data_IF_682048882993
#
_entry.id   IF_682048882993
#
_cell.length_a   1.000
_cell.length_b   1.000
_cell.length_c   1.000
_cell.angle_alpha   90.00
_cell.angle_beta   90.00
_cell.angle_gamma   90.00
#
_symmetry.space_group_name_H-M   'P 1'
#
loop_
_entity.id
_entity.type
_entity.pdbx_description
1 polymer ?
#
# COMPACT_ATOMS: atom_id res chain seq x y z
N UNK A 1 11.15 13.48 -10.48
CA UNK A 1 11.48 11.81 -9.12
C UNK A 1 11.21 12.71 -8.20
N UNK A 2 10.00 11.61 -7.25
CA UNK A 2 10.16 12.58 -6.24
C UNK A 2 10.62 11.82 -4.63
N UNK A 3 11.53 12.89 -4.46
CA UNK A 3 12.53 12.53 -3.62
C UNK A 3 11.55 12.04 -1.76
N UNK A 4 10.65 13.16 -1.84
CA UNK A 4 9.59 13.19 -0.76
C UNK A 4 9.37 11.81 -0.90
N UNK A 5 8.82 10.82 -1.21
CA UNK A 5 8.56 9.62 -1.32
C UNK A 5 9.12 8.06 -0.97
N UNK A 6 10.82 8.84 -1.05
CA UNK A 6 11.68 7.71 -0.01
C UNK A 6 11.72 8.07 0.71
N UNK A 7 11.63 9.59 1.41
CA UNK A 7 12.28 9.81 2.68
C UNK A 7 10.52 9.16 3.37
N UNK A 8 9.11 10.05 3.13
CA UNK A 8 8.66 9.03 3.51
C UNK A 8 8.01 8.08 3.65
N UNK A 9 8.08 6.83 2.75
CA UNK A 9 8.00 5.68 2.90
C UNK A 9 8.53 4.65 3.10
N UNK A 10 10.06 4.85 2.81
CA UNK A 10 11.62 4.18 3.40
C UNK A 10 11.79 4.44 4.68
N UNK A 11 12.50 5.73 4.89
CA UNK A 11 12.97 6.56 5.87
C UNK A 11 11.67 6.36 6.80
N UNK A 12 10.88 7.53 6.76
CA UNK A 12 9.47 7.82 7.58
C UNK A 12 8.79 6.36 8.37
N UNK A 13 8.48 5.30 7.48
CA UNK A 13 7.85 4.34 8.17
C UNK A 13 8.87 3.49 8.85
N UNK A 14 10.32 3.27 8.88
CA UNK A 14 10.75 2.69 9.46
C UNK A 14 11.59 3.92 10.70
N UNK A 15 11.48 4.94 10.75
CA UNK A 15 11.70 5.71 11.77
C UNK A 15 10.92 5.43 12.93
N UNK A 16 9.81 5.62 12.29
CA UNK A 16 8.16 5.47 13.15
C UNK A 16 7.86 4.65 13.53
N UNK A 17 8.48 2.91 13.14
CA UNK A 17 8.35 1.80 14.10
C UNK A 17 9.33 1.69 14.80
N UNK A 18 10.79 2.40 14.76
CA UNK A 18 11.64 2.14 15.08
C UNK A 18 11.26 2.65 16.85
N UNK A 19 10.70 4.15 16.19
CA UNK A 19 10.41 4.81 17.78
C UNK A 19 9.05 4.54 18.19
N UNK A 20 8.40 3.60 17.84
CA UNK A 20 7.34 3.00 18.42
C UNK A 20 7.59 2.27 19.48
N UNK A 21 8.53 1.23 19.23
CA UNK A 21 8.67 -0.40 19.63
C UNK A 21 8.59 -0.83 20.78
N UNK A 22 9.09 0.16 22.11
CA UNK A 22 8.78 0.04 23.03
C UNK A 22 7.26 0.75 23.57
N UNK A 23 6.46 1.15 22.96
CA UNK A 23 5.25 0.73 23.07
C UNK A 23 4.27 0.41 22.14
N UNK A 24 4.48 -0.47 21.56
CA UNK A 24 3.80 -1.43 20.90
C UNK A 24 3.49 -2.62 21.85
N UNK A 25 1.73 -2.78 22.12
CA UNK A 25 1.93 -4.31 22.86
C UNK A 25 1.93 -5.53 22.09
N UNK A 26 1.99 -6.77 22.07
CA UNK A 26 2.42 -8.01 21.59
C UNK A 26 1.52 -8.30 20.76
N UNK A 27 -0.08 -7.75 21.23
CA UNK A 27 -0.93 -7.87 19.93
C UNK A 27 -1.46 -7.02 19.04
N UNK A 28 -0.38 -6.02 18.95
CA UNK A 28 -0.55 -4.93 17.97
C UNK A 28 -0.54 -5.05 16.83
N UNK A 29 -0.91 -4.39 15.58
CA UNK A 29 -0.78 -4.57 14.50
C UNK A 29 -0.42 -3.13 13.29
N UNK A 30 0.11 -3.54 12.35
CA UNK A 30 1.01 -1.95 11.44
C UNK A 30 0.67 -2.49 10.57
N UNK A 31 0.11 -1.42 9.76
CA UNK A 31 -0.35 -1.29 8.24
C UNK A 31 0.58 -0.67 7.65
N UNK A 32 1.42 -0.91 6.57
CA UNK A 32 2.01 0.05 5.46
C UNK A 32 1.35 0.17 4.22
N UNK A 33 1.43 1.14 4.11
CA UNK A 33 0.72 1.89 2.39
C UNK A 33 1.90 1.85 1.28
N UNK A 34 1.83 0.66 0.49
CA UNK A 34 3.08 1.20 -0.51
C UNK A 34 1.91 1.41 -1.87
N UNK A 35 1.87 0.38 -3.01
CA UNK A 35 1.59 0.48 -4.74
C UNK A 35 1.80 -0.53 -5.14
N UNK A 36 1.28 0.17 -6.74
CA UNK A 36 0.77 -1.00 -7.86
C UNK A 36 2.24 -0.95 -8.48
N UNK A 37 3.16 0.28 -8.70
CA UNK A 37 4.24 0.24 -9.45
C UNK A 37 5.54 -0.63 -9.60
N UNK A 38 5.35 -1.46 -8.36
CA UNK A 38 6.76 -2.72 -8.34
C UNK A 38 6.39 -3.39 -9.48
N UNK A 39 4.76 -3.62 -9.70
CA UNK A 39 4.23 -5.08 -10.09
C UNK A 39 4.01 -4.61 -11.72
N UNK A 40 3.62 -3.15 -11.56
CA UNK A 40 3.36 -2.79 -13.06
C UNK A 40 4.18 -1.40 -13.00
N UNK A 41 5.55 -1.10 -13.65
CA UNK A 41 5.92 0.26 -13.73
C UNK A 41 5.42 0.60 -15.44
N UNK A 42 6.01 1.66 -14.91
CA UNK A 42 5.66 2.66 -16.36
C UNK A 42 6.92 3.57 -16.25
N UNK A 43 6.75 4.98 -17.89
CA UNK A 43 7.50 4.97 -18.01
C UNK A 43 7.93 6.70 -16.88
N UNK A 44 8.73 7.01 -16.50
CA UNK A 44 9.28 7.58 -14.96
C UNK A 44 8.84 7.17 -14.06
N UNK A 45 8.31 5.96 -13.72
CA UNK A 45 8.17 5.78 -12.31
C UNK A 45 8.88 4.70 -11.24
N UNK A 46 10.22 5.17 -11.69
CA UNK A 46 11.79 4.81 -11.08
C UNK A 46 11.70 4.43 -9.47
N UNK A 47 11.59 5.98 -9.25
CA UNK A 47 11.79 6.50 -7.53
C UNK A 47 10.20 5.21 -6.67
N UNK A 48 9.10 5.49 -7.41
CA UNK A 48 8.07 4.94 -6.91
C UNK A 48 7.39 3.45 -6.88
N UNK A 49 8.68 2.83 -8.09
CA UNK A 49 8.71 1.57 -8.63
C UNK A 49 9.57 1.03 -7.02
N UNK A 50 10.48 1.60 -7.01
CA UNK A 50 11.59 1.09 -6.17
C UNK A 50 10.78 1.51 -4.14
N UNK A 51 10.22 2.94 -4.02
CA UNK A 51 9.65 2.36 -2.88
C UNK A 51 8.69 1.60 -2.74
N UNK A 52 7.79 1.21 -3.72
CA UNK A 52 6.99 0.35 -3.34
C UNK A 52 7.33 -0.78 -3.24
N UNK A 53 8.29 -1.19 -4.03
CA UNK A 53 9.41 -2.61 -3.78
C UNK A 53 10.10 -2.42 -1.94
N UNK A 54 10.45 -1.59 -1.69
CA UNK A 54 10.93 -1.32 -0.28
C UNK A 54 9.72 -1.65 0.49
N UNK A 55 8.52 -1.31 0.62
CA UNK A 55 7.54 -1.34 1.40
C UNK A 55 7.46 -2.59 1.17
N UNK A 56 6.94 -3.41 0.31
CA UNK A 56 6.85 -4.89 0.03
C UNK A 56 8.21 -5.40 1.03
N UNK A 57 9.09 -5.47 1.31
CA UNK A 57 9.99 -5.92 1.53
C UNK A 57 10.34 -5.47 2.93
N UNK A 58 10.24 -4.49 3.40
CA UNK A 58 9.77 -3.77 4.80
C UNK A 58 8.35 -4.38 5.62
N UNK A 59 7.98 -4.71 4.80
CA UNK A 59 6.64 -5.71 5.76
C UNK A 59 6.91 -7.21 5.49
N UNK A 60 7.73 -7.95 4.96
CA UNK A 60 8.12 -8.89 4.97
C UNK A 60 8.94 -9.42 6.03
N UNK A 61 9.96 -8.13 6.01
CA UNK A 61 11.11 -8.39 6.77
C UNK A 61 10.56 -8.16 8.58
N UNK A 62 9.77 -6.72 9.00
CA UNK A 62 8.93 -6.61 10.14
C UNK A 62 8.70 -7.57 10.87
N UNK A 63 7.22 -8.15 9.53
CA UNK A 63 6.63 -8.72 9.99
C UNK A 63 7.33 -10.35 10.67
N UNK A 64 8.61 -10.87 10.70
CA UNK A 64 9.25 -11.78 10.75
C UNK A 64 9.92 -10.76 12.35
N UNK A 65 10.62 -10.01 12.29
CA UNK A 65 11.72 -9.59 13.19
C UNK A 65 10.51 -9.05 14.62
N UNK A 66 9.35 -8.59 14.38
CA UNK A 66 8.59 -7.95 15.26
C UNK A 66 7.66 -8.88 15.77
N UNK A 67 7.64 -10.16 15.92
CA UNK A 67 6.67 -11.21 15.19
C UNK A 67 6.57 -11.13 17.54
N UNK A 68 5.48 -11.55 18.30
CA UNK A 68 4.29 -11.75 17.64
C UNK A 68 3.16 -10.28 17.04
N UNK A 69 4.08 -9.21 16.99
CA UNK A 69 3.25 -7.81 16.44
C UNK A 69 2.72 -8.30 14.93
N UNK A 70 1.86 -8.01 14.13
CA UNK A 70 1.70 -8.21 13.02
C UNK A 70 1.90 -7.19 11.97
N UNK A 71 2.41 -7.10 10.84
CA UNK A 71 2.94 -6.29 10.31
C UNK A 71 2.46 -6.91 8.64
N UNK A 72 1.37 -5.84 8.04
CA UNK A 72 0.88 -6.21 6.58
C UNK A 72 1.05 -4.76 5.92
N UNK A 73 1.09 -5.10 4.57
CA UNK A 73 0.78 -3.47 3.42
C UNK A 73 -0.05 -3.92 2.78
N UNK A 74 -0.68 -2.56 2.30
CA UNK A 74 -2.15 -2.32 1.20
C UNK A 74 -1.42 -1.79 0.22
N UNK A 75 -1.75 -2.30 -1.11
CA UNK A 75 -1.20 -1.57 -2.42
C UNK A 75 -2.65 -1.12 -2.76
N UNK A 76 -2.98 -0.15 -2.86
CA UNK A 76 -4.25 0.55 -3.66
C UNK A 76 -4.01 0.60 -5.28
N UNK A 77 -4.75 0.65 -6.04
CA UNK A 77 -5.15 1.00 -7.42
C UNK A 77 -5.17 2.06 -7.43
N UNK A 78 -5.97 2.57 -8.93
CA UNK A 78 -6.18 4.32 -8.62
C UNK A 78 -7.35 4.41 -8.01
N UNK A 79 -7.30 4.78 -6.74
CA UNK A 79 -8.51 5.50 -5.75
C UNK A 79 -9.55 6.72 -6.21
N UNK A 80 -10.16 6.63 -6.84
CA UNK A 80 -10.88 7.41 -7.98
C UNK A 80 -11.75 8.72 -7.25
N UNK A 81 -12.47 8.31 -6.06
CA UNK A 81 -12.74 8.99 -5.42
C UNK A 81 -12.13 9.87 -4.37
N UNK A 82 -10.68 9.74 -4.31
CA UNK A 82 -10.09 10.85 -3.94
C UNK A 82 -9.37 12.09 -4.20
N UNK A 83 -8.94 12.99 -3.07
CA UNK A 83 -8.88 14.25 -3.74
C UNK A 83 -7.97 14.46 -4.63
N UNK A 84 -6.98 13.28 -4.59
CA UNK A 84 -5.47 13.85 -5.49
C UNK A 84 -6.11 13.00 -7.05
N UNK A 85 -7.65 12.30 -6.85
CA UNK A 85 -7.56 11.73 -8.55
C UNK A 85 -8.89 11.99 -9.02
N UNK A 86 -9.90 12.62 -8.40
CA UNK A 86 -11.51 12.91 -8.72
C UNK A 86 -10.94 14.02 -9.87
N UNK A 87 -10.11 15.17 -10.25
CA UNK A 87 -10.45 16.13 -11.13
C UNK A 87 -9.35 15.25 -12.12
N UNK A 88 -8.80 14.38 -12.38
CA UNK A 88 -7.84 13.87 -13.38
C UNK A 88 -8.71 12.78 -14.14
N UNK A 89 -9.75 13.12 -15.10
CA UNK A 89 -11.15 12.37 -15.78
C UNK A 89 -9.88 11.72 -16.87
N UNK A 90 -9.26 11.86 -17.43
CA UNK A 90 -8.53 10.99 -18.63
C UNK A 90 -7.76 9.95 -18.23
N UNK A 91 -7.82 9.96 -17.41
CA UNK A 91 -6.39 8.81 -16.05
C UNK A 91 -7.42 7.94 -15.34
N UNK A 92 -8.96 8.15 -15.06
CA UNK A 92 -9.58 7.95 -14.49
C UNK A 92 -10.59 6.78 -15.72
N UNK A 93 -10.52 7.38 -16.58
CA UNK A 93 -11.29 6.72 -17.67
C UNK A 93 -10.24 5.56 -18.44
N UNK A 94 -8.74 5.93 -18.58
CA UNK A 94 -7.74 5.03 -19.25
C UNK A 94 -7.92 3.60 -18.06
N UNK A 95 -7.79 4.24 -16.75
CA UNK A 95 -7.75 3.34 -15.87
C UNK A 95 -9.19 2.18 -15.65
N UNK A 96 -9.97 2.58 -15.81
CA UNK A 96 -11.46 2.18 -16.24
C UNK A 96 -11.75 1.17 -17.42
N UNK A 97 -11.22 1.83 -18.29
CA UNK A 97 -10.94 0.67 -19.50
C UNK A 97 -10.47 -0.46 -18.97
N UNK A 98 -9.23 -0.47 -18.48
CA UNK A 98 -8.34 -1.83 -18.06
C UNK A 98 -8.67 -2.51 -16.61
N UNK A 99 -10.04 -1.82 -15.75
CA UNK A 99 -10.11 -2.80 -14.92
C UNK A 99 -11.06 -3.66 -15.22
N UNK A 100 -10.95 -4.77 -14.70
CA UNK A 100 -12.08 -5.74 -14.68
C UNK A 100 -13.09 -5.80 -13.87
N UNK A 101 -13.05 -4.98 -13.33
CA UNK A 101 -14.75 -4.65 -12.35
C UNK A 101 -15.44 -3.39 -12.39
N UNK A 102 -14.71 -2.70 -13.63
CA UNK A 102 -15.63 -1.60 -14.66
C UNK A 102 -15.57 -0.22 -13.99
N UNK A 103 -14.72 -0.09 -13.17
CA UNK A 103 -14.58 1.19 -12.41
C UNK A 103 -13.21 1.05 -11.23
N UNK A 104 -12.93 2.64 -11.26
CA UNK A 104 -11.97 2.26 -9.85
C UNK A 104 -12.13 1.60 -8.76
N UNK A 105 -11.49 1.60 -7.97
CA UNK A 105 -11.52 1.32 -6.12
C UNK A 105 -11.87 2.47 -5.29
N UNK A 106 -12.58 2.40 -4.35
CA UNK A 106 -12.90 3.71 -3.80
C UNK A 106 -11.91 4.20 -2.58
N UNK A 107 -12.04 5.16 -1.46
CA UNK A 107 -11.76 5.02 -0.63
C UNK A 107 -12.49 4.12 0.51
N UNK A 108 -13.36 3.86 0.55
CA UNK A 108 -13.91 2.85 1.56
C UNK A 108 -13.96 1.95 0.95
N UNK A 109 -13.54 1.08 -0.21
CA UNK A 109 -12.92 -0.28 -0.12
C UNK A 109 -11.48 -0.28 0.23
N UNK A 110 -10.77 0.41 0.19
CA UNK A 110 -9.29 0.55 0.71
C UNK A 110 -9.18 0.62 2.33
N UNK A 111 -10.51 1.57 2.66
CA UNK A 111 -10.36 1.41 4.27
C UNK A 111 -10.88 0.14 4.91
N UNK A 112 -12.17 -0.14 4.29
CA UNK A 112 -12.41 -1.76 4.77
C UNK A 112 -11.27 -2.93 4.60
N UNK A 113 -10.25 -3.21 3.57
CA UNK A 113 -9.46 -3.75 3.49
C UNK A 113 -8.10 -3.38 4.36
N UNK A 114 -8.15 -2.18 5.12
CA UNK A 114 -7.05 -1.80 5.87
C UNK A 114 -7.94 -2.13 7.28
N UNK A 115 -9.22 -2.12 7.77
CA UNK A 115 -9.45 -2.79 8.75
C UNK A 115 -9.28 -3.86 9.20
N UNK A 116 -9.62 -4.75 8.08
CA UNK A 116 -9.60 -6.17 7.65
C UNK A 116 -8.11 -6.77 7.94
N UNK A 117 -6.63 -5.55 7.59
CA UNK A 117 -5.47 -6.60 7.90
C UNK A 117 -5.19 -6.16 9.19
N UNK A 118 -5.43 -4.96 10.09
CA UNK A 118 -5.08 -4.61 11.37
C UNK A 118 -6.25 -5.78 12.43
N UNK A 119 -7.21 -6.31 11.82
CA UNK A 119 -8.37 -6.60 12.75
C UNK A 119 -8.06 -8.00 12.89
N UNK A 120 -7.78 -8.76 11.71
CA UNK A 120 -7.79 -10.43 11.75
C UNK A 120 -6.12 -10.43 11.70
N UNK A 121 -6.34 -11.46 13.51
CA UNK A 121 -5.29 -11.77 13.82
C UNK A 121 -4.55 -13.09 13.42
N UNK A 122 -5.25 -13.80 12.08
CA UNK A 122 -4.22 -15.02 11.02
C UNK A 122 -3.48 -14.01 10.19
N UNK A 123 -3.45 -12.26 10.22
CA UNK A 123 -3.08 -11.98 8.96
C UNK A 123 -1.47 -11.30 9.28
N UNK A 124 -0.65 -12.05 8.66
CA UNK A 124 0.91 -11.11 9.05
C UNK A 124 1.61 -11.24 8.08
N UNK A 125 2.24 -10.26 7.41
CA UNK A 125 3.33 -10.40 6.44
C UNK A 125 2.57 -10.28 5.01
N UNK A 126 1.15 -9.98 4.98
CA UNK A 126 0.32 -9.95 3.62
C UNK A 126 0.87 -8.47 3.21
N UNK A 127 1.23 -8.91 2.01
CA UNK A 127 0.85 -7.67 0.80
C UNK A 127 -0.48 -7.54 -0.17
N UNK A 128 -1.47 -6.65 0.22
CA UNK A 128 -2.83 -6.69 -0.44
C UNK A 128 -2.84 -5.89 -1.33
N UNK A 129 -3.17 -6.44 -2.52
CA UNK A 129 -3.70 -5.44 -3.52
C UNK A 129 -5.11 -5.30 -3.40
N UNK A 130 -5.48 -3.75 -3.31
CA UNK A 130 -6.41 -3.12 -3.75
C UNK A 130 -7.14 -2.43 -5.09
N UNK A 131 -6.99 -3.36 -6.36
CA UNK A 131 -6.93 -2.65 -7.39
C UNK A 131 -8.09 -2.81 -8.41
N UNK A 132 -9.21 -3.43 -7.68
CA UNK A 132 -10.27 -4.14 -9.07
C UNK A 132 -9.93 -5.59 -9.83
N UNK A 133 -8.69 -6.00 -9.92
CA UNK A 133 -8.31 -6.65 -10.67
C UNK A 133 -7.46 -5.37 -12.16
N UNK A 134 -6.87 -4.38 -11.90
CA UNK A 134 -6.43 -3.65 -12.52
C UNK A 134 -4.99 -3.98 -13.35
N UNK A 135 -4.52 -5.06 -12.44
CA UNK A 135 -3.18 -5.41 -12.30
C UNK A 135 -3.20 -7.04 -13.49
N UNK A 136 -4.31 -7.38 -13.73
CA UNK A 136 -4.29 -8.59 -14.39
C UNK A 136 -4.98 -8.43 -15.71
N UNK A 137 -4.89 -7.10 -16.49
CA UNK A 137 -5.07 -6.74 -17.57
C UNK A 137 -3.84 -5.62 -18.34
#
# INVERSE_FOLDING_TARGET
MCSSDLTLKLVGYTEVVHSLLERLTPNASILLFGGLALRRPYPGSTTVTTVNGGVTGLVHTLAVELAPIRVNGIHPGIVGDSPYWVDKQAALEATIARTPIGRTVTMDEVANASLFLLENGGMNGVNLDVDGGWLLR
#
